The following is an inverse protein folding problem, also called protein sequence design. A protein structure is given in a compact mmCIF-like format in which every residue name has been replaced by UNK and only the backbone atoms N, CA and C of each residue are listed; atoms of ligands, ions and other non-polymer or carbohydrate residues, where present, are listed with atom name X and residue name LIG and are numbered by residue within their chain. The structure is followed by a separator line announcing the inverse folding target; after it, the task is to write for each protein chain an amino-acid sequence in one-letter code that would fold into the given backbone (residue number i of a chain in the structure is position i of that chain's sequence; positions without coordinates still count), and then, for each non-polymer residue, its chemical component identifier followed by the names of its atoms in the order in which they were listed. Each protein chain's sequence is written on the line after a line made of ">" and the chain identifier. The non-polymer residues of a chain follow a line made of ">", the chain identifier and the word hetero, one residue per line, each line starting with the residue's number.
data_IF_765713775853
#
_entry.id   IF_765713775853
#
_cell.length_a   1.000
_cell.length_b   1.000
_cell.length_c   1.000
_cell.angle_alpha   90.00
_cell.angle_beta   90.00
_cell.angle_gamma   90.00
#
_symmetry.space_group_name_H-M   'P 1'
#
loop_
_entity.id
_entity.type
_entity.pdbx_description
1 polymer ?
#
# COMPACT_ATOMS: atom_id res chain seq x y z
N UNK A 1 -54.38 -15.51 -19.80
CA UNK A 1 -56.07 -15.62 -19.64
C UNK A 1 -56.14 -17.32 -19.98
N UNK A 2 -55.80 -18.05 -20.49
CA UNK A 2 -56.31 -19.35 -20.97
C UNK A 2 -55.97 -20.06 -19.67
N UNK A 3 -54.46 -20.04 -18.66
CA UNK A 3 -54.46 -20.21 -17.41
C UNK A 3 -56.00 -20.11 -16.45
N UNK A 4 -56.45 -19.34 -16.70
CA UNK A 4 -57.93 -18.53 -15.82
C UNK A 4 -58.77 -19.13 -16.63
N UNK A 5 -59.08 -19.53 -17.77
CA UNK A 5 -60.40 -20.72 -18.05
C UNK A 5 -60.08 -22.02 -17.58
N UNK A 6 -58.26 -22.04 -17.82
CA UNK A 6 -58.38 -23.95 -17.31
C UNK A 6 -58.31 -23.49 -15.88
N UNK A 7 -58.28 -22.74 -14.72
CA UNK A 7 -58.86 -22.55 -13.37
C UNK A 7 -60.09 -22.82 -13.67
N UNK A 8 -61.07 -22.25 -13.88
CA UNK A 8 -62.74 -22.11 -13.78
C UNK A 8 -63.19 -23.44 -14.47
N UNK A 9 -62.35 -24.32 -15.26
CA UNK A 9 -62.56 -25.12 -15.83
C UNK A 9 -62.24 -26.54 -14.55
N UNK A 10 -61.07 -26.12 -13.72
CA UNK A 10 -60.48 -27.61 -12.85
C UNK A 10 -61.98 -27.73 -11.95
N UNK A 11 -61.96 -29.03 -11.53
CA UNK A 11 -63.16 -29.69 -10.55
C UNK A 11 -62.49 -29.52 -9.42
N UNK A 12 -63.57 -28.86 -8.44
CA UNK A 12 -62.84 -28.36 -6.89
C UNK A 12 -64.12 -27.49 -6.34
N UNK A 13 -64.25 -27.52 -4.91
CA UNK A 13 -65.10 -26.18 -5.03
C UNK A 13 -64.24 -25.07 -4.07
N UNK A 14 -62.83 -25.72 -3.63
CA UNK A 14 -62.06 -24.65 -3.00
C UNK A 14 -60.82 -24.48 -3.82
N UNK A 15 -60.12 -22.86 -3.54
CA UNK A 15 -58.79 -22.83 -4.24
C UNK A 15 -58.06 -23.76 -4.40
N UNK A 16 -57.51 -24.50 -3.34
CA UNK A 16 -56.47 -25.20 -3.16
C UNK A 16 -56.55 -26.61 -3.73
N UNK A 17 -58.06 -27.25 -4.40
CA UNK A 17 -58.66 -28.16 -5.19
C UNK A 17 -58.81 -27.94 -6.79
N UNK A 18 -58.88 -26.60 -6.92
CA UNK A 18 -58.73 -26.11 -8.22
C UNK A 18 -57.37 -26.23 -8.90
N UNK A 19 -56.21 -25.85 -8.00
CA UNK A 19 -55.12 -25.52 -7.97
C UNK A 19 -54.64 -27.03 -8.34
N UNK A 20 -54.85 -28.13 -7.83
CA UNK A 20 -54.68 -29.58 -8.09
C UNK A 20 -55.13 -29.72 -9.08
N UNK A 21 -56.51 -29.54 -9.22
CA UNK A 21 -57.37 -30.16 -10.71
C UNK A 21 -56.55 -29.47 -12.26
N UNK A 22 -55.75 -28.06 -11.99
CA UNK A 22 -55.35 -27.35 -12.91
C UNK A 22 -54.41 -27.72 -14.08
N UNK A 23 -53.90 -29.12 -13.52
CA UNK A 23 -52.74 -29.96 -14.93
C UNK A 23 -53.92 -30.48 -15.89
N UNK A 24 -55.04 -31.39 -15.62
CA UNK A 24 -55.93 -31.68 -16.23
C UNK A 24 -57.03 -30.89 -16.95
N UNK A 25 -57.15 -29.78 -16.55
CA UNK A 25 -58.15 -28.67 -17.00
C UNK A 25 -57.32 -28.06 -18.27
N UNK A 26 -55.97 -27.80 -18.40
CA UNK A 26 -54.84 -26.91 -19.31
C UNK A 26 -55.27 -27.56 -20.63
N UNK A 27 -55.71 -29.13 -20.98
CA UNK A 27 -55.49 -29.27 -22.56
C UNK A 27 -57.09 -28.82 -23.00
N UNK A 28 -58.07 -28.85 -21.73
CA UNK A 28 -59.38 -29.03 -22.44
C UNK A 28 -59.45 -27.05 -22.88
N UNK A 29 -58.99 -26.34 -22.19
CA UNK A 29 -58.60 -25.19 -21.85
C UNK A 29 -58.01 -24.00 -23.07
N UNK A 30 -56.96 -25.28 -23.73
CA UNK A 30 -56.22 -24.70 -25.13
C UNK A 30 -56.82 -25.15 -25.86
N UNK A 31 -57.96 -26.51 -26.08
CA UNK A 31 -58.60 -26.87 -27.07
C UNK A 31 -58.74 -25.99 -28.09
N UNK A 32 -59.76 -24.53 -28.14
CA UNK A 32 -59.87 -23.18 -28.46
C UNK A 32 -59.38 -22.32 -28.01
N UNK A 33 -58.66 -21.79 -29.27
CA UNK A 33 -57.66 -20.82 -29.29
C UNK A 33 -58.27 -18.90 -29.02
N UNK A 34 -59.71 -19.37 -29.07
CA UNK A 34 -60.09 -18.05 -28.79
C UNK A 34 -60.10 -17.67 -27.39
N UNK A 35 -59.48 -16.19 -27.20
CA UNK A 35 -59.55 -15.49 -25.94
C UNK A 35 -60.86 -15.55 -25.13
N UNK A 36 -61.11 -15.88 -23.97
CA UNK A 36 -62.20 -16.22 -23.04
C UNK A 36 -62.45 -14.94 -22.30
N UNK A 37 -63.72 -13.89 -22.57
CA UNK A 37 -64.42 -12.94 -22.51
C UNK A 37 -64.51 -12.45 -20.66
N UNK A 38 -63.80 -13.95 -20.19
CA UNK A 38 -64.45 -13.66 -18.44
C UNK A 38 -63.76 -12.71 -17.60
N UNK A 39 -63.97 -12.00 -17.03
CA UNK A 39 -63.30 -10.77 -16.72
C UNK A 39 -61.82 -11.41 -15.46
N UNK A 40 -62.33 -12.99 -15.01
CA UNK A 40 -61.22 -13.45 -14.00
C UNK A 40 -60.29 -13.97 -15.26
N UNK A 41 -60.29 -14.21 -15.96
CA UNK A 41 -59.33 -14.91 -17.20
C UNK A 41 -58.43 -13.59 -17.31
N UNK A 42 -58.96 -12.36 -17.98
CA UNK A 42 -58.40 -11.10 -18.02
C UNK A 42 -57.55 -10.75 -16.80
N UNK A 43 -57.85 -11.17 -15.76
CA UNK A 43 -57.21 -10.87 -14.56
C UNK A 43 -56.17 -11.99 -14.30
N UNK A 44 -56.37 -12.86 -14.49
CA UNK A 44 -55.26 -13.89 -14.16
C UNK A 44 -53.98 -13.54 -15.28
N UNK A 45 -54.50 -13.37 -16.54
CA UNK A 45 -53.63 -12.95 -17.46
C UNK A 45 -52.69 -11.82 -17.31
N UNK A 46 -53.01 -10.46 -16.56
CA UNK A 46 -52.47 -9.40 -16.50
C UNK A 46 -51.79 -9.64 -15.29
N UNK A 47 -52.00 -10.13 -13.99
CA UNK A 47 -50.96 -11.00 -13.31
C UNK A 47 -49.94 -11.78 -13.51
N UNK A 48 -50.08 -12.83 -14.82
CA UNK A 48 -49.03 -13.36 -14.73
C UNK A 48 -48.59 -12.38 -15.80
N UNK A 49 -49.09 -11.54 -16.40
CA UNK A 49 -47.94 -10.49 -17.39
C UNK A 49 -47.22 -10.08 -16.59
N UNK A 50 -47.49 -9.14 -15.56
CA UNK A 50 -46.87 -8.23 -14.56
C UNK A 50 -46.12 -9.41 -14.39
N UNK A 51 -46.26 -10.57 -13.77
CA UNK A 51 -45.23 -11.50 -12.80
C UNK A 51 -44.02 -11.70 -13.89
N UNK A 52 -44.34 -12.13 -14.99
CA UNK A 52 -43.04 -12.66 -16.05
C UNK A 52 -42.20 -11.35 -16.74
N UNK A 53 -42.78 -10.05 -16.26
CA UNK A 53 -42.16 -8.68 -16.82
C UNK A 53 -41.33 -8.47 -15.54
N UNK A 54 -41.53 -8.94 -13.96
CA UNK A 54 -41.35 -8.67 -13.38
C UNK A 54 -39.68 -9.75 -13.11
N UNK A 55 -40.28 -11.16 -13.36
CA UNK A 55 -39.36 -12.05 -13.55
C UNK A 55 -37.85 -11.19 -14.72
N UNK A 56 -38.40 -11.34 -15.79
CA UNK A 56 -37.67 -10.41 -16.77
C UNK A 56 -36.56 -9.39 -16.37
N UNK A 57 -36.99 -8.30 -15.72
CA UNK A 57 -36.48 -7.29 -15.20
C UNK A 57 -35.42 -7.68 -14.41
N UNK A 58 -35.87 -8.57 -13.31
CA UNK A 58 -34.87 -9.04 -12.09
C UNK A 58 -34.00 -9.65 -12.71
N UNK A 59 -34.23 -10.48 -13.70
CA UNK A 59 -32.94 -11.09 -14.36
C UNK A 59 -32.12 -10.83 -15.62
N UNK A 60 -32.78 -9.85 -16.10
CA UNK A 60 -31.87 -8.46 -17.01
C UNK A 60 -31.01 -7.97 -15.92
N UNK A 61 -31.21 -7.81 -14.42
CA UNK A 61 -30.32 -6.71 -13.72
C UNK A 61 -29.63 -7.37 -13.31
N UNK A 62 -29.92 -9.02 -13.25
CA UNK A 62 -28.75 -9.58 -12.51
C UNK A 62 -27.95 -10.27 -13.80
N UNK A 63 -28.37 -10.30 -14.84
CA UNK A 63 -27.32 -10.74 -16.02
C UNK A 63 -26.28 -10.29 -15.95
N UNK A 64 -24.92 -11.11 -15.94
CA UNK A 64 -23.91 -10.48 -16.04
C UNK A 64 -23.92 -10.34 -18.01
N UNK A 65 -23.52 -8.77 -18.27
CA UNK A 65 -23.25 -8.11 -19.68
C UNK A 65 -21.88 -8.79 -19.96
N UNK A 66 -22.20 -9.79 -21.02
CA UNK A 66 -20.83 -10.41 -21.85
C UNK A 66 -21.26 -9.28 -22.69
N UNK A 67 -20.32 -8.76 -22.95
CA UNK A 67 -20.04 -8.17 -24.54
C UNK A 67 -19.54 -9.17 -25.43
N UNK A 68 -20.10 -9.28 -27.01
CA UNK A 68 -19.81 -10.10 -27.50
C UNK A 68 -18.23 -9.83 -28.13
N UNK A 69 -17.29 -10.36 -28.39
CA UNK A 69 -16.27 -10.26 -28.85
C UNK A 69 -15.34 -9.62 -28.03
N UNK A 70 -15.19 -9.31 -26.76
CA UNK A 70 -14.25 -8.99 -25.38
C UNK A 70 -13.90 -10.25 -24.88
N UNK A 71 -12.63 -11.01 -25.27
CA UNK A 71 -12.23 -12.31 -25.03
C UNK A 71 -11.71 -11.92 -23.03
N UNK A 72 -11.01 -10.80 -22.88
CA UNK A 72 -10.53 -10.25 -21.27
C UNK A 72 -11.17 -9.38 -20.42
N UNK A 73 -13.06 -9.43 -21.20
CA UNK A 73 -13.40 -8.93 -19.89
C UNK A 73 -14.30 -7.39 -20.50
N UNK A 74 -15.02 -7.03 -19.41
CA UNK A 74 -16.15 -5.98 -20.11
C UNK A 74 -15.36 -4.12 -19.75
N UNK A 75 -14.03 -3.96 -19.86
CA UNK A 75 -13.02 -2.80 -19.63
C UNK A 75 -13.42 -2.06 -20.40
N UNK A 76 -13.57 -0.91 -21.13
CA UNK A 76 -14.31 0.54 -21.60
C UNK A 76 -13.12 1.92 -21.18
N UNK A 77 -12.68 2.03 -21.66
CA UNK A 77 -12.41 3.84 -21.28
C UNK A 77 -13.42 4.50 -20.68
N UNK A 78 -12.88 4.65 -19.76
CA UNK A 78 -14.21 6.21 -18.81
C UNK A 78 -14.46 6.93 -19.61
N UNK A 79 -15.64 7.64 -19.49
CA UNK A 79 -15.98 8.67 -19.72
C UNK A 79 -16.39 9.90 -18.84
N UNK A 80 -16.65 11.14 -19.24
CA UNK A 80 -16.30 12.14 -17.85
C UNK A 80 -17.39 11.86 -16.89
N UNK A 81 -18.97 11.46 -16.97
CA UNK A 81 -19.49 10.77 -15.99
C UNK A 81 -19.21 9.80 -15.33
N UNK A 82 -17.86 9.44 -15.77
CA UNK A 82 -17.53 7.62 -15.07
C UNK A 82 -16.45 8.62 -14.09
N UNK A 83 -15.49 8.99 -14.10
CA UNK A 83 -14.69 10.16 -13.57
C UNK A 83 -15.06 10.92 -12.41
N UNK A 84 -16.05 11.67 -12.79
CA UNK A 84 -17.21 12.40 -11.69
C UNK A 84 -16.63 12.26 -10.53
N UNK A 85 -17.18 10.73 -10.18
CA UNK A 85 -17.54 10.74 -8.79
C UNK A 85 -16.03 10.71 -8.25
N UNK A 86 -14.55 10.82 -8.61
CA UNK A 86 -13.25 10.63 -8.38
C UNK A 86 -12.90 12.03 -8.00
N UNK A 87 -13.64 12.96 -8.61
CA UNK A 87 -13.03 14.04 -8.34
C UNK A 87 -13.65 15.16 -7.33
N UNK A 88 -13.03 15.52 -6.28
CA UNK A 88 -13.31 16.77 -5.47
C UNK A 88 -14.01 18.16 -5.96
N UNK A 89 -14.77 18.84 -5.77
CA UNK A 89 -15.36 19.99 -6.03
C UNK A 89 -13.94 21.18 -5.89
N UNK A 90 -13.52 21.07 -4.49
CA UNK A 90 -12.53 21.77 -4.65
C UNK A 90 -11.02 21.77 -5.46
N UNK A 91 -10.55 22.47 -6.16
CA UNK A 91 -9.59 22.27 -7.18
C UNK A 91 -8.01 21.54 -6.20
N UNK A 92 -7.76 21.97 -5.20
CA UNK A 92 -7.08 22.16 -4.49
C UNK A 92 -6.80 20.55 -3.79
N UNK A 93 -8.12 20.13 -3.68
CA UNK A 93 -8.18 18.94 -3.21
C UNK A 93 -7.72 17.33 -4.29
N UNK A 94 -7.56 18.01 -5.39
CA UNK A 94 -7.31 17.00 -6.16
C UNK A 94 -5.58 16.86 -6.52
N UNK A 95 -5.19 15.56 -7.27
CA UNK A 95 -3.75 15.45 -7.99
C UNK A 95 -4.60 15.85 -9.40
N UNK A 96 -3.37 16.52 -10.00
CA UNK A 96 -3.80 16.74 -11.74
C UNK A 96 -2.70 15.73 -12.18
N UNK A 97 -4.13 14.94 -13.12
CA UNK A 97 -3.48 13.68 -13.61
C UNK A 97 -3.01 14.57 -14.66
N UNK A 98 -3.74 14.95 -15.82
CA UNK A 98 -3.56 15.68 -16.96
C UNK A 98 -4.24 17.36 -16.83
N UNK A 99 -4.22 18.04 -17.99
CA UNK A 99 -4.90 19.20 -18.17
C UNK A 99 -6.07 19.24 -17.92
N UNK A 100 -6.94 18.29 -17.90
CA UNK A 100 -8.69 18.09 -17.81
C UNK A 100 -8.44 17.02 -17.03
N UNK A 101 -8.01 16.00 -16.69
CA UNK A 101 -8.23 15.45 -15.96
C UNK A 101 -7.86 15.09 -13.90
N UNK A 102 -8.62 14.89 -13.42
CA UNK A 102 -8.25 15.33 -11.32
C UNK A 102 -8.40 14.04 -11.06
N UNK A 103 -8.16 13.80 -9.90
CA UNK A 103 -8.30 13.01 -8.81
C UNK A 103 -8.25 13.20 -7.42
N UNK A 104 -9.39 12.96 -6.92
CA UNK A 104 -9.53 13.40 -5.53
C UNK A 104 -7.87 12.46 -4.66
N UNK A 105 -7.76 13.87 -3.66
CA UNK A 105 -6.32 13.07 -2.88
C UNK A 105 -7.39 12.51 -1.04
N UNK A 106 -9.03 12.71 -1.66
CA UNK A 106 -9.50 11.82 0.02
C UNK A 106 -9.32 10.69 -0.54
N UNK A 107 -8.83 9.63 0.24
CA UNK A 107 -8.36 8.00 -0.22
C UNK A 107 -9.44 7.29 0.67
N UNK A 108 -10.68 7.76 1.47
CA UNK A 108 -11.74 7.49 2.13
C UNK A 108 -13.05 8.01 1.88
N UNK A 109 -13.27 8.29 0.48
CA UNK A 109 -14.89 8.72 0.48
C UNK A 109 -15.50 8.26 1.01
N UNK A 110 -17.05 9.18 1.02
CA UNK A 110 -18.30 8.47 1.60
C UNK A 110 -18.89 6.99 1.25
N UNK A 111 -18.62 7.15 0.04
CA UNK A 111 -18.50 5.79 -0.84
C UNK A 111 -17.69 4.74 -1.20
N UNK A 112 -17.29 3.83 -0.01
CA UNK A 112 -16.12 3.22 -0.36
C UNK A 112 -15.97 2.49 -1.80
N UNK A 113 -16.48 2.56 -2.31
CA UNK A 113 -16.56 2.06 -3.88
C UNK A 113 -15.71 2.79 -4.72
N UNK A 114 -15.51 4.23 -4.29
CA UNK A 114 -14.81 5.70 -4.86
C UNK A 114 -13.49 5.22 -4.65
N UNK A 115 -13.47 4.72 -3.19
CA UNK A 115 -11.80 5.09 -3.12
C UNK A 115 -11.00 4.78 -3.64
N UNK A 116 -9.77 5.27 -3.93
CA UNK A 116 -8.67 5.08 -4.95
C UNK A 116 -7.28 5.21 -3.91
N UNK A 117 -6.06 4.22 -4.36
CA UNK A 117 -4.98 4.92 -4.31
C UNK A 117 -4.61 6.23 -4.98
N UNK A 118 -3.06 6.68 -4.36
CA UNK A 118 -2.87 7.75 -4.77
C UNK A 118 -1.69 7.51 -6.02
N UNK A 119 -1.51 6.00 -5.93
CA UNK A 119 0.15 5.59 -6.90
C UNK A 119 -0.18 6.26 -8.07
N UNK A 120 0.20 7.15 -8.91
CA UNK A 120 0.35 7.38 -10.18
C UNK A 120 1.54 6.77 -11.01
N UNK A 121 1.62 6.70 -12.18
CA UNK A 121 2.55 5.85 -13.19
C UNK A 121 2.36 6.64 -14.43
N UNK A 122 3.56 8.01 -14.47
CA UNK A 122 3.85 8.45 -15.74
C UNK A 122 4.60 7.96 -16.39
N UNK A 123 4.12 7.89 -18.05
CA UNK A 123 5.15 7.02 -19.15
C UNK A 123 5.16 8.12 -20.12
N UNK A 124 6.64 8.22 -20.67
CA UNK A 124 7.09 9.18 -21.69
C UNK A 124 8.28 9.12 -21.74
N UNK A 125 8.88 9.23 -23.09
CA UNK A 125 10.05 8.96 -23.47
C UNK A 125 10.93 10.27 -22.74
N UNK A 126 12.19 10.52 -23.14
CA UNK A 126 13.03 11.72 -22.37
C UNK A 126 12.68 12.59 -23.30
N UNK A 127 12.22 14.04 -22.86
CA UNK A 127 11.62 15.02 -23.28
C UNK A 127 10.28 15.23 -23.25
N UNK A 128 9.45 14.11 -23.31
CA UNK A 128 7.94 13.91 -23.16
C UNK A 128 7.59 15.10 -22.68
N UNK A 129 8.35 16.06 -21.56
CA UNK A 129 7.58 16.49 -20.13
C UNK A 129 6.86 16.56 -18.72
N UNK A 130 7.31 14.90 -18.86
CA UNK A 130 7.17 14.23 -17.40
C UNK A 130 7.29 15.22 -16.33
N UNK A 131 8.27 15.85 -16.48
CA UNK A 131 8.26 16.81 -14.77
C UNK A 131 7.81 18.10 -14.55
N UNK A 132 7.88 18.82 -16.25
CA UNK A 132 7.24 19.72 -16.41
C UNK A 132 5.69 19.83 -16.77
N UNK A 133 4.60 19.14 -16.98
CA UNK A 133 3.47 18.89 -17.49
C UNK A 133 2.83 18.13 -16.06
N UNK A 134 3.46 17.23 -15.32
CA UNK A 134 3.27 16.39 -14.37
C UNK A 134 3.94 16.62 -12.49
N UNK A 135 4.98 16.14 -12.30
CA UNK A 135 5.28 16.76 -11.06
C UNK A 135 5.50 18.34 -11.21
N UNK A 136 6.14 19.03 -11.79
CA UNK A 136 6.14 20.29 -10.95
C UNK A 136 4.81 21.20 -11.06
N UNK A 137 3.43 20.61 -11.67
CA UNK A 137 2.04 21.44 -11.32
C UNK A 137 1.96 20.97 -9.93
N UNK A 138 2.27 19.27 -9.52
CA UNK A 138 1.83 18.66 -8.08
C UNK A 138 2.29 19.53 -6.87
N UNK A 139 3.59 19.73 -7.19
CA UNK A 139 4.79 20.88 -6.31
C UNK A 139 3.77 22.10 -6.16
N UNK A 140 3.57 22.31 -6.70
CA UNK A 140 2.99 23.69 -6.64
C UNK A 140 2.12 24.31 -6.57
N UNK A 141 0.69 22.98 -6.84
CA UNK A 141 -0.16 22.95 -5.66
C UNK A 141 -0.06 23.40 -3.91
N UNK A 142 1.36 22.83 -3.52
CA UNK A 142 1.69 23.34 -2.13
C UNK A 142 0.75 22.87 -1.37
N UNK A 143 0.25 21.46 -1.26
CA UNK A 143 -1.51 20.80 -0.30
C UNK A 143 -0.59 20.10 0.76
N UNK A 144 0.51 19.33 0.64
CA UNK A 144 1.19 18.61 1.18
C UNK A 144 2.64 18.44 1.46
N UNK A 145 3.10 17.44 2.06
CA UNK A 145 4.38 17.32 2.49
C UNK A 145 5.50 16.28 1.13
N UNK A 146 6.46 16.76 0.30
CA UNK A 146 6.78 16.16 -0.70
C UNK A 146 8.60 15.47 -0.43
N UNK A 147 8.58 14.35 -0.31
CA UNK A 147 9.75 13.96 -1.06
C UNK A 147 9.62 13.44 -2.83
N UNK A 148 11.00 14.40 -3.43
CA UNK A 148 11.35 13.94 -4.38
C UNK A 148 12.77 13.40 -5.27
N UNK A 149 12.92 12.81 -5.99
CA UNK A 149 13.82 12.04 -6.44
C UNK A 149 14.19 12.55 -7.58
N UNK A 150 15.15 13.85 -7.91
CA UNK A 150 15.65 14.95 -8.85
C UNK A 150 17.00 14.23 -9.31
N UNK A 151 17.30 13.50 -10.16
CA UNK A 151 18.60 12.94 -10.65
C UNK A 151 19.45 14.12 -11.22
N UNK A 152 18.28 15.43 -11.53
CA UNK A 152 19.33 16.60 -12.63
C UNK A 152 19.48 17.92 -11.75
N UNK A 153 18.86 17.83 -10.25
CA UNK A 153 18.72 19.45 -9.51
C UNK A 153 18.16 20.45 -10.00
N UNK A 154 17.16 20.36 -11.28
CA UNK A 154 16.52 21.00 -12.05
C UNK A 154 14.91 21.41 -11.25
N UNK A 155 14.56 20.76 -10.39
CA UNK A 155 13.29 20.59 -10.11
C UNK A 155 13.00 21.88 -8.82
N UNK A 156 14.55 21.88 -7.61
CA UNK A 156 14.94 22.10 -6.87
C UNK A 156 14.96 24.11 -7.20
N UNK A 157 15.74 23.88 -8.25
CA UNK A 157 15.75 25.74 -9.24
C UNK A 157 14.83 25.85 -9.14
N UNK A 158 13.80 25.21 -10.15
CA UNK A 158 12.12 25.76 -10.31
C UNK A 158 11.50 26.30 -9.65
N UNK A 159 10.97 25.05 -8.33
CA UNK A 159 10.05 25.51 -7.18
C UNK A 159 10.30 25.46 -6.24
N UNK A 160 11.68 25.55 -5.57
CA UNK A 160 12.37 26.01 -4.39
C UNK A 160 11.87 27.23 -3.57
N UNK A 161 12.13 28.06 -4.27
CA UNK A 161 11.55 29.57 -4.00
C UNK A 161 10.50 29.64 -3.29
N UNK A 162 9.24 29.14 -4.43
CA UNK A 162 7.72 29.17 -4.64
C UNK A 162 7.14 28.56 -3.10
N UNK A 163 8.09 27.28 -2.89
CA UNK A 163 7.67 26.71 -2.36
C UNK A 163 7.96 26.91 -0.51
N UNK A 164 9.45 27.84 -0.33
CA UNK A 164 10.12 28.61 0.69
C UNK A 164 8.72 29.41 0.96
N UNK A 165 8.31 30.37 -0.35
CA UNK A 165 7.67 31.31 0.09
C UNK A 165 6.09 30.59 0.91
N UNK A 166 5.96 29.41 0.46
CA UNK A 166 4.82 28.74 1.04
C UNK A 166 5.18 28.32 2.54
N UNK A 167 6.23 28.18 3.09
CA UNK A 167 6.62 27.95 4.79
C UNK A 167 7.11 26.63 4.39
N UNK A 168 7.55 25.90 3.28
CA UNK A 168 8.24 24.52 3.62
C UNK A 168 9.29 25.02 3.89
N UNK A 169 9.73 23.92 5.05
CA UNK A 169 11.65 23.53 5.18
C UNK A 169 11.78 22.71 4.20
N UNK A 170 12.34 23.23 3.25
CA UNK A 170 13.41 21.89 2.30
C UNK A 170 14.51 21.63 2.88
N UNK A 171 14.88 20.51 2.46
CA UNK A 171 15.92 19.37 2.79
C UNK A 171 16.60 19.05 1.51
N UNK A 172 17.85 18.95 1.54
CA UNK A 172 18.19 18.65 -0.04
C UNK A 172 19.35 17.61 0.89
N UNK A 173 19.69 16.69 0.09
CA UNK A 173 20.47 15.45 0.00
C UNK A 173 20.59 15.28 -1.31
N UNK A 174 22.85 15.79 -1.37
CA UNK A 174 22.84 15.60 -2.52
C UNK A 174 24.01 14.58 -2.80
N UNK A 175 23.67 13.39 -3.45
CA UNK A 175 24.64 12.33 -3.30
C UNK A 175 25.79 12.82 -4.45
N UNK A 176 25.94 13.46 -5.03
CA UNK A 176 26.94 13.95 -6.32
C UNK A 176 28.26 14.77 -5.55
N UNK A 177 27.62 15.87 -4.88
CA UNK A 177 28.33 16.68 -4.10
C UNK A 177 28.00 17.27 -2.69
N UNK A 178 28.70 16.56 -2.02
CA UNK A 178 27.99 16.29 -0.55
C UNK A 178 28.50 17.24 0.10
N UNK A 179 29.20 18.23 -0.12
CA UNK A 179 29.51 19.95 0.34
C UNK A 179 28.31 20.22 -0.25
N UNK A 180 27.45 20.63 -1.06
CA UNK A 180 25.98 21.21 -1.05
C UNK A 180 25.24 20.24 -0.73
N UNK A 181 25.16 19.11 0.23
CA UNK A 181 24.05 18.49 1.01
C UNK A 181 24.03 19.11 2.69
N UNK A 182 22.72 18.80 2.86
CA UNK A 182 22.03 19.14 4.13
C UNK A 182 22.94 17.81 4.84
N UNK A 183 23.37 17.87 6.10
CA UNK A 183 23.79 16.79 7.11
C UNK A 183 22.68 16.32 7.51
N UNK A 184 22.74 15.24 7.75
CA UNK A 184 22.08 13.89 8.69
C UNK A 184 21.86 12.92 9.40
N UNK A 185 22.40 13.21 10.70
CA UNK A 185 22.30 12.46 11.71
C UNK A 185 21.28 11.43 11.79
N UNK A 186 21.18 9.83 11.36
CA UNK A 186 20.37 9.08 11.57
C UNK A 186 20.14 8.35 12.91
N UNK A 187 20.95 8.80 13.99
CA UNK A 187 21.02 8.16 15.65
C UNK A 187 20.48 9.13 16.48
N UNK A 188 20.28 10.43 15.93
CA UNK A 188 19.16 11.60 16.62
C UNK A 188 17.98 10.94 16.49
N UNK A 189 17.18 9.77 15.44
CA UNK A 189 16.01 9.24 15.87
C UNK A 189 15.86 8.15 16.35
N UNK A 190 16.44 7.59 16.76
CA UNK A 190 16.85 6.31 17.97
C UNK A 190 16.59 6.81 19.22
N UNK A 191 15.37 5.85 19.99
CA UNK A 191 14.47 6.26 20.91
C UNK A 191 15.05 5.32 21.98
N UNK A 192 14.81 3.46 21.29
CA UNK A 192 14.54 2.39 21.95
C UNK A 192 15.64 1.55 21.22
N UNK A 193 15.46 0.34 21.94
CA UNK A 193 15.93 -0.84 21.26
C UNK A 193 15.72 -1.16 20.19
N UNK A 194 14.27 -1.49 19.66
CA UNK A 194 13.25 -1.81 18.58
C UNK A 194 14.37 -0.96 17.41
N UNK A 195 14.63 0.58 18.05
CA UNK A 195 15.05 1.38 16.74
C UNK A 195 16.40 1.21 16.33
N UNK A 196 17.05 0.96 17.35
CA UNK A 196 18.53 -0.04 17.06
C UNK A 196 18.58 -0.39 16.44
N UNK A 197 17.56 -1.89 16.26
CA UNK A 197 17.17 -2.93 15.18
C UNK A 197 16.71 -2.55 14.15
N UNK A 198 15.96 -1.71 14.11
CA UNK A 198 15.41 -1.64 12.63
C UNK A 198 16.55 -0.56 11.43
N UNK A 199 17.16 0.30 12.64
CA UNK A 199 18.22 0.73 11.84
C UNK A 199 19.70 0.11 11.20
N UNK A 200 20.06 -0.93 11.98
CA UNK A 200 21.34 -2.09 12.10
C UNK A 200 20.44 -2.85 10.63
N UNK A 201 19.28 -3.40 10.72
CA UNK A 201 18.73 -4.21 9.70
C UNK A 201 19.12 -2.98 8.63
N UNK A 202 18.20 -1.93 8.56
CA UNK A 202 18.34 -0.86 7.27
C UNK A 202 19.58 -0.81 6.86
N UNK A 203 20.79 -0.28 7.89
CA UNK A 203 22.28 -0.49 7.26
C UNK A 203 23.10 -1.61 6.55
N UNK A 204 23.03 -2.77 7.40
CA UNK A 204 22.97 -4.02 6.75
C UNK A 204 22.15 -4.59 5.05
N UNK A 205 21.12 -3.91 5.40
CA UNK A 205 20.41 -4.46 3.93
C UNK A 205 20.89 -3.68 2.86
N UNK A 206 21.17 -2.71 3.21
CA UNK A 206 21.48 -1.66 1.83
C UNK A 206 22.98 -1.28 1.84
N UNK A 207 23.98 -1.94 2.72
CA UNK A 207 25.21 -1.75 2.45
C UNK A 207 25.88 -3.16 1.87
N UNK A 208 24.74 -4.14 2.14
CA UNK A 208 25.30 -5.22 1.29
C UNK A 208 25.21 -4.90 -0.50
N UNK A 209 26.10 -5.58 -0.96
CA UNK A 209 26.44 -5.24 -2.47
C UNK A 209 25.48 -6.08 -2.82
N UNK A 210 25.36 -6.22 -4.61
CA UNK A 210 24.66 -6.86 -5.41
C UNK A 210 25.67 -8.37 -5.76
N UNK A 211 25.84 -9.25 -4.56
CA UNK A 211 26.45 -10.08 -4.45
C UNK A 211 25.53 -11.31 -3.89
N UNK A 212 26.27 -12.96 -3.83
CA UNK A 212 25.63 -14.06 -3.14
C UNK A 212 24.97 -13.22 -1.61
N UNK A 213 24.02 -13.96 -1.45
CA UNK A 213 24.18 -14.22 0.36
C UNK A 213 24.85 -14.42 1.01
N UNK A 214 25.59 -14.09 1.67
CA UNK A 214 26.74 -14.37 2.61
C UNK A 214 26.15 -14.78 3.74
N UNK A 215 27.16 -16.25 3.99
CA UNK A 215 26.58 -16.72 5.41
C UNK A 215 25.76 -16.30 6.38
N UNK A 216 24.75 -17.32 6.86
CA UNK A 216 23.98 -16.36 7.61
C UNK A 216 24.73 -15.93 9.24
N UNK A 217 25.16 -16.99 9.33
CA UNK A 217 26.24 -16.63 11.22
C UNK A 217 26.91 -15.22 10.88
N UNK A 218 27.83 -14.93 9.53
CA UNK A 218 28.47 -13.47 9.63
C UNK A 218 27.25 -12.45 9.46
N UNK A 219 26.28 -12.40 8.70
CA UNK A 219 25.28 -11.20 8.70
C UNK A 219 24.73 -10.88 10.49
N UNK A 220 24.45 -12.13 11.07
CA UNK A 220 23.88 -12.27 12.26
C UNK A 220 25.19 -12.03 13.61
N UNK A 221 26.32 -12.16 13.43
CA UNK A 221 27.06 -11.55 14.43
C UNK A 221 27.49 -10.63 14.28
N UNK A 222 27.68 -9.40 12.70
CA UNK A 222 27.49 -8.29 12.49
C UNK A 222 26.39 -7.47 12.93
N UNK A 223 25.59 -8.15 12.83
CA UNK A 223 23.78 -7.72 13.13
C UNK A 223 24.23 -7.42 14.66
N UNK A 224 24.80 -8.39 15.86
CA UNK A 224 25.19 -8.26 17.00
C UNK A 224 26.08 -7.31 17.44
N UNK A 225 27.47 -7.26 16.90
CA UNK A 225 28.12 -6.09 16.90
C UNK A 225 27.46 -4.53 16.81
N UNK A 226 26.88 -4.53 15.55
CA UNK A 226 26.40 -3.29 15.45
C UNK A 226 25.41 -2.56 16.45
N UNK A 227 24.49 -3.62 17.19
CA UNK A 227 23.58 -3.46 18.00
C UNK A 227 24.00 -3.11 19.05
N UNK A 228 25.33 -4.00 19.70
CA UNK A 228 25.81 -3.69 20.84
C UNK A 228 26.50 -2.17 21.00
N UNK A 229 27.24 -1.72 20.19
CA UNK A 229 27.99 -0.75 19.78
C UNK A 229 26.88 0.80 19.70
N UNK A 230 26.11 0.69 18.88
CA UNK A 230 24.81 1.17 19.00
C UNK A 230 24.17 1.39 20.12
N UNK A 231 24.01 0.74 20.81
CA UNK A 231 23.53 0.56 22.40
C UNK A 231 24.21 1.26 23.26
N UNK A 232 25.57 1.34 23.22
CA UNK A 232 26.49 1.72 24.06
C UNK A 232 26.69 3.32 23.38
N UNK A 233 26.80 3.58 22.28
CA UNK A 233 26.76 5.12 21.57
C UNK A 233 25.38 6.04 22.08
N UNK A 234 23.87 5.36 22.48
CA UNK A 234 22.56 5.74 22.03
C UNK A 234 22.60 6.10 23.92
N UNK A 235 22.95 5.03 24.74
CA UNK A 235 22.74 5.09 26.23
C UNK A 235 23.13 5.03 27.22
N UNK A 236 24.65 5.45 26.28
CA UNK A 236 26.05 6.03 27.19
C UNK A 236 26.59 6.68 27.62
N UNK A 237 26.66 6.91 25.44
CA UNK A 237 27.38 8.19 24.96
C UNK A 237 26.47 9.36 25.18
N UNK A 238 27.57 10.31 25.27
CA UNK A 238 26.92 11.96 25.13
C UNK A 238 26.41 11.94 23.90
N UNK A 239 25.53 13.86 23.92
CA UNK A 239 25.11 13.87 22.84
C UNK A 239 25.83 14.11 21.85
N UNK A 240 26.84 14.67 21.71
CA UNK A 240 28.15 14.81 20.72
C UNK A 240 28.50 13.75 20.26
N UNK A 241 28.59 12.51 20.84
CA UNK A 241 29.05 11.13 20.69
C UNK A 241 28.16 10.52 19.83
N UNK A 242 26.97 10.43 20.15
CA UNK A 242 25.64 10.00 18.98
C UNK A 242 26.03 10.33 17.66
N UNK A 243 26.48 9.85 16.78
CA UNK A 243 26.60 10.18 15.62
C UNK A 243 27.04 8.73 15.17
N UNK A 244 27.84 8.79 13.21
CA UNK A 244 28.23 8.14 12.95
C UNK A 244 29.75 7.51 12.63
N UNK A 245 30.25 8.63 12.73
CA UNK A 245 31.68 9.08 13.28
C UNK A 245 31.94 8.01 14.71
N UNK A 246 31.46 8.12 15.72
CA UNK A 246 32.18 7.49 16.66
C UNK A 246 31.53 6.20 16.60
N UNK A 247 30.29 5.53 15.72
CA UNK A 247 30.11 3.86 15.68
C UNK A 247 31.50 3.42 14.40
N UNK A 248 31.87 4.54 13.37
CA UNK A 248 33.01 4.45 12.76
C UNK A 248 34.46 4.04 13.79
N UNK A 249 34.80 5.18 14.46
CA UNK A 249 35.63 5.17 15.72
C UNK A 249 35.92 4.05 16.33
N UNK A 250 34.82 3.47 16.93
CA UNK A 250 34.40 2.15 17.74
C UNK A 250 34.87 0.98 16.74
N UNK A 251 34.74 0.78 16.22
CA UNK A 251 34.78 -0.27 14.94
C UNK A 251 36.25 0.02 14.92
N UNK A 252 36.74 0.89 14.35
CA UNK A 252 38.28 0.76 14.15
C UNK A 252 38.95 1.02 15.11
N UNK A 253 38.67 1.31 16.63
CA UNK A 253 39.57 0.62 18.08
C UNK A 253 39.46 -0.69 18.25
N UNK A 254 38.54 -1.39 17.65
CA UNK A 254 38.39 -3.08 17.68
C UNK A 254 39.33 -3.93 16.59
N UNK A 255 40.77 -3.55 17.58
CA UNK A 255 41.82 -4.05 16.83
C UNK A 255 42.14 -5.49 17.39
N UNK A 256 42.47 -6.63 16.46
CA UNK A 256 42.15 -8.16 16.58
C UNK A 256 44.13 -8.35 16.68
N UNK A 257 44.41 -9.00 17.54
CA UNK A 257 45.73 -9.79 17.31
C UNK A 257 45.99 -10.82 17.42
N UNK A 258 46.32 -11.37 16.28
CA UNK A 258 46.48 -12.86 15.69
C UNK A 258 47.23 -13.80 16.89
N UNK A 259 48.02 -13.38 17.63
CA UNK A 259 48.73 -13.90 18.59
C UNK A 259 48.44 -14.19 19.98
N UNK A 260 47.49 -13.05 20.38
CA UNK A 260 47.10 -13.25 21.74
C UNK A 260 45.46 -13.14 21.52
N UNK A 261 45.16 -14.78 22.20
CA UNK A 261 43.70 -15.19 22.44
C UNK A 261 43.11 -13.87 23.64
N UNK A 262 43.94 -13.97 24.06
CA UNK A 262 43.85 -12.78 25.32
C UNK A 262 43.67 -11.96 25.19
N UNK A 263 43.47 -11.05 24.04
CA UNK A 263 43.62 -9.76 23.89
C UNK A 263 42.80 -8.88 23.98
N UNK A 264 42.88 -7.87 24.59
CA UNK A 264 41.47 -6.97 24.97
C UNK A 264 41.73 -5.39 24.00
N UNK A 265 40.76 -5.17 23.20
CA UNK A 265 40.62 -3.89 22.61
C UNK A 265 40.03 -2.90 23.53
N UNK A 266 40.80 -1.62 22.98
CA UNK A 266 39.76 -0.72 23.60
C UNK A 266 38.12 -0.77 23.97
N UNK A 267 37.39 -1.52 22.66
CA UNK A 267 35.91 -1.71 23.02
C UNK A 267 36.02 -2.42 23.90
N UNK A 268 36.51 -3.34 24.38
CA UNK A 268 36.45 -4.37 25.13
C UNK A 268 36.63 -3.91 26.13
N UNK A 269 37.54 -3.24 26.91
CA UNK A 269 37.71 -2.17 28.05
C UNK A 269 36.38 -1.68 28.40
N UNK A 270 35.83 -0.75 27.30
CA UNK A 270 34.65 0.12 27.49
C UNK A 270 33.51 -0.50 27.89
N UNK A 271 33.33 -2.28 27.31
CA UNK A 271 31.84 -3.12 27.94
C UNK A 271 32.43 -3.84 28.91
N UNK A 272 33.28 -3.85 29.31
CA UNK A 272 33.66 -4.42 30.62
C UNK A 272 33.24 -3.66 32.15
N UNK A 273 34.01 -2.21 31.27
CA UNK A 273 33.14 -1.05 32.49
C UNK A 273 31.85 -1.20 32.31
N UNK A 274 30.89 -1.01 31.42
CA UNK A 274 30.15 -1.24 31.67
C UNK A 274 29.29 -2.16 32.00
N UNK A 275 29.60 -3.58 31.98
CA UNK A 275 29.27 -4.62 32.63
C UNK A 275 29.45 -4.18 33.79
N UNK A 276 30.23 -4.07 34.57
CA UNK A 276 30.41 -3.34 36.38
C UNK A 276 29.48 -2.57 36.22
N UNK A 277 28.65 -1.40 35.73
CA UNK A 277 27.86 -0.88 36.24
C UNK A 277 26.44 -1.68 35.99
N UNK A 278 26.52 -2.02 34.28
CA UNK A 278 24.74 -2.04 34.06
C UNK A 278 25.06 -3.57 33.35
N UNK A 279 24.70 -4.62 34.02
CA UNK A 279 24.76 -6.05 33.66
C UNK A 279 24.14 -6.57 32.56
N UNK A 280 22.59 -5.93 32.78
CA UNK A 280 21.59 -6.04 31.92
C UNK A 280 21.45 -5.46 30.99
N UNK A 281 22.10 -4.39 30.96
CA UNK A 281 21.87 -3.41 29.90
C UNK A 281 21.54 -4.29 28.33
N UNK A 282 21.01 -3.61 27.45
CA UNK A 282 20.53 -3.97 25.82
C UNK A 282 22.17 -4.14 25.24
N UNK A 283 22.72 -3.34 25.16
CA UNK A 283 24.64 -3.44 24.85
C UNK A 283 25.46 -4.27 25.54
N UNK A 284 25.42 -4.34 26.68
CA UNK A 284 26.16 -5.69 27.24
C UNK A 284 25.85 -6.77 26.49
N UNK A 285 24.28 -7.24 26.86
CA UNK A 285 23.38 -8.39 26.46
C UNK A 285 23.74 -8.95 24.86
N UNK A 286 24.33 -7.48 23.67
CA UNK A 286 24.41 -8.00 22.67
C UNK A 286 26.09 -8.22 22.26
N UNK A 287 27.02 -7.38 22.79
CA UNK A 287 28.39 -7.71 22.77
C UNK A 287 29.07 -9.14 23.20
N UNK A 288 28.38 -9.52 24.46
CA UNK A 288 28.27 -11.05 24.79
C UNK A 288 27.93 -11.80 23.95
N UNK A 289 26.75 -11.67 23.20
CA UNK A 289 26.69 -12.53 22.48
C UNK A 289 27.22 -12.91 21.14
N UNK A 290 27.70 -11.55 20.75
CA UNK A 290 28.72 -11.19 19.65
C UNK A 290 30.16 -11.99 19.83
N UNK A 291 30.72 -11.58 21.38
CA UNK A 291 31.80 -12.50 21.38
C UNK A 291 31.42 -13.73 21.37
N UNK A 292 30.73 -14.97 22.11
CA UNK A 292 30.30 -16.12 21.90
C UNK A 292 30.41 -16.26 20.51
N UNK A 293 29.73 -15.79 19.41
CA UNK A 293 29.64 -16.29 18.43
C UNK A 293 31.14 -15.87 17.61
N UNK A 294 32.01 -15.21 18.14
CA UNK A 294 33.10 -15.31 17.53
C UNK A 294 34.26 -15.57 17.95
N UNK A 295 33.79 -16.43 19.06
CA UNK A 295 34.88 -17.50 20.07
C UNK A 295 34.61 -18.58 19.54
N UNK A 296 33.68 -18.99 19.19
CA UNK A 296 33.10 -20.44 18.38
C UNK A 296 33.61 -20.50 16.78
N UNK A 297 34.60 -19.12 16.09
CA UNK A 297 34.97 -19.17 14.81
C UNK A 297 36.99 -18.98 14.77
N UNK A 298 36.58 -18.74 15.87
CA UNK A 298 38.56 -18.26 16.39
C UNK A 298 39.02 -20.13 16.90
N UNK A 299 37.80 -20.92 17.91
CA UNK A 299 38.32 -22.27 18.08
C UNK A 299 38.07 -23.66 16.70
N UNK A 300 37.88 -23.25 15.32
CA UNK A 300 37.84 -23.61 14.16
C UNK A 300 39.16 -23.56 13.43
#
# INVERSE_FOLDING_TARGET
>A
LKLGTAYRLAAGAGFGEKLLGLGRSIGPAFADFAPGLDPFDWLVGLVGAVAFRLLIYFKSKNAKKFRRDEEYGSARWGGPKDIRPFVDPKFENNVILTGTELLTINTRPKNPANARNLNACVIGSSGSGKTRFWLTPQLLQAHSSYVCVDPKGGVLGQVGHFLQQRGYKIKVFNSIDFSKSMHYNPLAYIKNEADILKFVNALISNTKGEGKEGDPFWTKAETLLYCALLGYIIFEGSEEERNMNTLVDMISGMEVKEDDEDFLNAVDYMFKGLEQRKPDCFAVKQYKKYKLASGDVCSK
#
